data_IF_439675551023
#
_entry.id   IF_439675551023
#
_cell.length_a   1.000
_cell.length_b   1.000
_cell.length_c   1.000
_cell.angle_alpha   90.00
_cell.angle_beta   90.00
_cell.angle_gamma   90.00
#
_symmetry.space_group_name_H-M   'P 1'
#
loop_
_entity.id
_entity.type
_entity.pdbx_description
1 polymer ?
#
# COMPACT_ATOMS: atom_id res chain seq x y z
N UNK A 1 -7.69 23.69 12.35
CA UNK A 1 -8.68 23.18 10.52
C UNK A 1 -9.23 22.70 10.83
N UNK A 2 -9.63 21.06 11.62
CA UNK A 2 -10.70 20.12 11.99
C UNK A 2 -11.95 20.98 12.18
N UNK A 3 -11.72 21.81 13.43
CA UNK A 3 -12.67 22.73 14.09
C UNK A 3 -13.11 23.55 13.03
N UNK A 4 -12.42 24.41 12.17
CA UNK A 4 -12.89 25.46 11.17
C UNK A 4 -13.48 24.52 9.87
N UNK A 5 -13.46 23.27 9.65
CA UNK A 5 -13.99 22.61 8.56
C UNK A 5 -15.28 21.73 9.19
N UNK A 6 -15.26 21.62 10.30
CA UNK A 6 -16.77 20.97 10.92
C UNK A 6 -18.18 21.31 10.15
N UNK A 7 -18.71 20.86 10.00
CA UNK A 7 -20.11 20.69 9.27
C UNK A 7 -19.65 21.53 7.67
N UNK A 8 -19.19 21.48 7.46
CA UNK A 8 -18.78 21.93 6.26
C UNK A 8 -18.34 21.20 5.07
N UNK A 9 -18.60 21.04 3.58
CA UNK A 9 -18.18 20.27 2.56
C UNK A 9 -16.71 20.72 2.21
N UNK A 10 -15.57 20.22 1.94
CA UNK A 10 -14.90 20.28 2.05
C UNK A 10 -14.47 19.53 0.42
N UNK A 11 -13.27 20.15 -0.91
CA UNK A 11 -12.74 19.28 -1.59
C UNK A 11 -11.58 19.20 -1.39
N UNK A 12 -10.55 18.08 -1.62
CA UNK A 12 -9.36 17.31 -1.33
C UNK A 12 -8.89 17.50 -2.96
N UNK A 13 -7.76 18.73 -2.60
CA UNK A 13 -6.73 18.56 -4.32
C UNK A 13 -5.90 17.65 -3.89
N UNK A 14 -5.55 16.40 -4.93
CA UNK A 14 -4.85 15.74 -5.54
C UNK A 14 -3.76 16.39 -6.14
N UNK A 15 -2.53 15.82 -6.29
CA UNK A 15 -1.83 16.16 -7.23
C UNK A 15 -0.91 14.91 -7.29
N UNK A 16 -0.42 14.64 -8.80
CA UNK A 16 0.44 13.80 -9.07
C UNK A 16 1.87 13.63 -8.78
N UNK A 17 2.74 12.88 -8.11
CA UNK A 17 4.07 12.92 -8.32
C UNK A 17 4.52 12.67 -9.79
N UNK A 18 6.10 12.31 -10.11
CA UNK A 18 6.62 11.86 -11.49
C UNK A 18 6.33 10.02 -11.97
N UNK A 19 5.74 9.59 -11.16
CA UNK A 19 5.43 8.02 -11.44
C UNK A 19 3.99 7.87 -11.08
N UNK A 20 2.59 9.21 -11.39
CA UNK A 20 1.62 8.97 -11.43
C UNK A 20 0.73 8.92 -10.15
N UNK A 21 1.61 8.69 -9.07
CA UNK A 21 0.88 8.20 -7.53
C UNK A 21 0.27 9.71 -6.93
N UNK A 22 -1.08 9.55 -6.75
CA UNK A 22 -1.75 10.81 -5.95
C UNK A 22 -1.49 10.76 -4.97
N UNK A 23 -1.17 12.53 -4.55
CA UNK A 23 -0.91 12.67 -3.08
C UNK A 23 -1.79 14.27 -2.70
N UNK A 24 -2.51 13.84 -1.57
CA UNK A 24 -3.02 14.87 -1.00
C UNK A 24 -2.44 15.57 0.02
N UNK A 25 -2.98 16.83 0.26
CA UNK A 25 -2.01 17.78 1.60
C UNK A 25 -2.60 17.81 2.95
N UNK A 26 -1.91 18.06 3.32
CA UNK A 26 -1.77 17.84 4.86
C UNK A 26 -2.59 17.68 5.59
N UNK A 27 -3.82 18.49 5.64
CA UNK A 27 -5.09 17.93 6.17
C UNK A 27 -5.63 16.98 5.11
N UNK A 28 -6.11 15.64 5.10
CA UNK A 28 -6.30 15.42 4.34
C UNK A 28 -6.66 13.32 5.12
N UNK A 29 -7.61 12.69 4.14
CA UNK A 29 -8.03 11.53 4.76
C UNK A 29 -6.26 10.62 4.69
N UNK A 30 -5.48 11.03 3.52
CA UNK A 30 -4.21 10.15 3.54
C UNK A 30 -2.93 10.98 4.73
N UNK A 31 -3.58 11.88 5.70
CA UNK A 31 -2.58 12.38 6.97
C UNK A 31 -2.79 11.02 7.88
N UNK A 32 -2.53 11.46 8.71
CA UNK A 32 -2.11 10.77 9.66
C UNK A 32 -3.54 9.72 10.11
N UNK A 33 -3.47 8.86 10.98
CA UNK A 33 -4.20 7.94 11.52
C UNK A 33 -6.06 8.77 12.11
N UNK A 34 -5.19 9.72 12.87
CA UNK A 34 -6.70 10.41 13.21
C UNK A 34 -7.23 11.43 12.14
N UNK A 35 -6.36 12.05 11.42
CA UNK A 35 -6.94 12.32 10.01
C UNK A 35 -7.74 11.53 9.23
N UNK A 36 -7.45 10.94 9.19
CA UNK A 36 -8.13 9.07 8.67
C UNK A 36 -9.31 8.91 9.08
N UNK A 37 -9.28 9.06 10.70
CA UNK A 37 -10.56 8.53 11.80
C UNK A 37 -11.21 9.60 11.55
N UNK A 38 -11.84 11.25 11.38
CA UNK A 38 -12.41 12.24 11.50
C UNK A 38 -12.98 13.12 10.26
N UNK A 39 -11.96 12.33 8.92
CA UNK A 39 -12.59 12.81 7.60
C UNK A 39 -13.47 11.79 6.81
N UNK A 40 -15.15 12.38 6.99
CA UNK A 40 -16.01 11.96 6.34
C UNK A 40 -16.36 11.81 4.98
N UNK A 41 -16.87 10.92 4.18
CA UNK A 41 -18.07 11.65 2.87
C UNK A 41 -18.75 11.88 2.96
N UNK A 42 -19.36 13.46 2.46
CA UNK A 42 -20.16 14.42 2.31
C UNK A 42 -21.31 14.42 2.42
N UNK A 43 -22.03 12.94 1.11
CA UNK A 43 -22.72 12.30 1.30
C UNK A 43 -22.96 11.03 1.88
N UNK A 44 -23.86 10.73 2.18
CA UNK A 44 -24.12 8.94 2.89
C UNK A 44 -24.60 8.08 2.22
N UNK A 45 -24.57 6.81 2.76
CA UNK A 45 -25.38 6.10 1.79
C UNK A 45 -26.00 4.91 3.10
N UNK A 46 -27.08 4.97 2.88
CA UNK A 46 -27.91 3.72 3.73
C UNK A 46 -27.11 2.34 3.59
N UNK A 47 -27.18 1.85 4.98
CA UNK A 47 -26.26 0.41 5.75
C UNK A 47 -26.95 -0.47 4.49
N UNK A 48 -26.48 -1.63 4.55
CA UNK A 48 -26.88 -3.17 4.02
C UNK A 48 -26.37 -4.28 4.85
N UNK A 49 -26.84 -5.30 5.00
CA UNK A 49 -26.23 -6.72 5.49
C UNK A 49 -24.90 -6.91 4.90
N UNK A 50 -24.83 -6.66 3.56
CA UNK A 50 -23.20 -6.83 3.20
C UNK A 50 -22.37 -5.85 3.37
N UNK A 51 -22.57 -4.47 3.28
CA UNK A 51 -22.24 -3.35 4.09
C UNK A 51 -21.20 -3.76 5.47
N UNK A 52 -22.43 -4.26 6.33
CA UNK A 52 -22.30 -4.58 7.98
C UNK A 52 -20.95 -5.49 7.98
N UNK A 53 -21.20 -6.41 6.75
CA UNK A 53 -19.63 -7.41 6.85
C UNK A 53 -18.59 -7.02 6.16
N UNK A 54 -18.40 -5.57 5.49
CA UNK A 54 -17.57 -5.05 5.02
C UNK A 54 -16.73 -3.96 6.38
N UNK A 55 -17.99 -3.52 6.91
CA UNK A 55 -17.70 -2.62 8.18
C UNK A 55 -16.72 -3.60 9.66
N UNK A 56 -17.67 -5.06 9.51
CA UNK A 56 -16.71 -6.09 10.37
C UNK A 56 -15.09 -6.18 9.63
N UNK A 57 -14.87 -6.33 8.46
CA UNK A 57 -14.03 -6.37 8.03
C UNK A 57 -12.57 -5.25 8.43
N UNK A 58 -13.50 -3.99 8.06
CA UNK A 58 -12.72 -2.50 8.30
C UNK A 58 -12.14 -2.63 9.50
N UNK A 59 -13.16 -2.97 10.51
CA UNK A 59 -12.90 -2.96 12.08
C UNK A 59 -11.72 -4.28 12.35
N UNK A 60 -11.78 -5.28 12.14
CA UNK A 60 -10.44 -6.02 11.96
C UNK A 60 -9.12 -5.66 11.31
N UNK A 61 -9.16 -4.73 10.02
CA UNK A 61 -7.71 -4.23 9.29
C UNK A 61 -7.43 -3.16 10.16
N UNK A 62 -8.29 -2.04 11.18
CA UNK A 62 -7.61 -1.16 11.50
C UNK A 62 -7.41 -1.85 13.16
N UNK A 63 -8.06 -2.84 13.79
CA UNK A 63 -7.47 -3.18 14.65
C UNK A 63 -5.66 -3.98 14.67
N UNK A 64 -5.83 -4.97 13.54
CA UNK A 64 -4.69 -4.70 13.31
C UNK A 64 -4.77 -6.74 12.89
N UNK A 65 -5.91 -7.03 12.90
CA UNK A 65 -6.32 -8.62 12.86
C UNK A 65 -5.15 -9.38 11.05
N UNK A 66 -4.77 -10.34 11.68
CA UNK A 66 -3.97 -10.87 10.20
C UNK A 66 -4.39 -12.28 9.82
N UNK A 67 -5.49 -12.42 9.60
CA UNK A 67 -6.37 -13.56 9.11
C UNK A 67 -6.40 -13.58 7.74
N UNK A 68 -7.49 -14.49 6.96
CA UNK A 68 -8.18 -14.62 5.73
C UNK A 68 -9.35 -13.90 5.76
N UNK A 69 -10.21 -13.41 4.19
CA UNK A 69 -11.20 -12.36 4.20
C UNK A 69 -12.27 -12.55 5.26
N UNK A 70 -13.12 -13.80 5.11
CA UNK A 70 -13.82 -14.68 6.23
C UNK A 70 -13.66 -14.90 7.30
N UNK A 71 -12.25 -14.55 8.00
CA UNK A 71 -11.92 -15.17 9.52
C UNK A 71 -12.01 -14.04 9.83
N UNK A 72 -11.57 -12.83 9.01
CA UNK A 72 -11.55 -11.15 9.84
C UNK A 72 -13.18 -10.93 10.14
N UNK A 73 -13.55 -11.32 8.89
CA UNK A 73 -15.40 -10.98 9.24
C UNK A 73 -15.83 -11.28 11.00
N UNK A 74 -15.67 -12.94 10.72
CA UNK A 74 -16.31 -13.81 11.93
C UNK A 74 -15.82 -13.35 13.28
N UNK A 75 -14.40 -13.48 12.89
CA UNK A 75 -13.56 -12.68 14.42
C UNK A 75 -13.96 -11.26 14.97
N UNK A 76 -14.25 -10.61 14.00
CA UNK A 76 -15.02 -9.19 14.05
C UNK A 76 -16.44 -9.36 14.64
N UNK A 77 -17.25 -9.79 13.99
CA UNK A 77 -18.56 -10.02 14.75
C UNK A 77 -18.70 -10.75 16.39
N UNK A 78 -17.63 -11.59 16.37
CA UNK A 78 -17.50 -12.54 17.63
C UNK A 78 -17.24 -11.27 18.81
N UNK A 79 -16.68 -10.03 18.53
CA UNK A 79 -15.88 -8.94 19.41
C UNK A 79 -16.68 -7.82 19.50
N UNK A 80 -18.06 -7.81 18.87
CA UNK A 80 -19.01 -6.83 19.58
C UNK A 80 -19.65 -6.26 20.43
N UNK A 81 -19.16 -6.59 21.60
CA UNK A 81 -18.79 -6.15 22.87
C UNK A 81 -18.13 -5.86 23.21
N UNK A 82 -16.69 -6.02 23.13
CA UNK A 82 -15.45 -5.33 23.17
C UNK A 82 -15.61 -3.66 22.38
N UNK A 83 -16.03 -3.43 21.37
CA UNK A 83 -16.55 -2.31 19.95
C UNK A 83 -17.58 -1.45 20.69
N UNK A 84 -18.51 -2.26 21.74
CA UNK A 84 -19.53 -1.46 22.39
C UNK A 84 -19.07 -0.63 23.84
N UNK A 85 -17.91 -1.81 24.27
CA UNK A 85 -17.12 -1.47 25.45
C UNK A 85 -16.55 0.09 25.07
N UNK A 86 -15.63 -0.11 24.06
CA UNK A 86 -14.37 0.61 23.48
C UNK A 86 -15.35 2.70 23.19
N UNK A 87 -16.14 1.80 22.41
CA UNK A 87 -16.97 3.04 22.01
C UNK A 87 -18.41 3.46 22.85
N UNK A 88 -18.84 3.40 23.75
CA UNK A 88 -19.42 3.62 25.37
C UNK A 88 -18.47 4.56 26.14
N UNK A 89 -17.38 3.77 26.84
CA UNK A 89 -16.45 4.70 27.46
C UNK A 89 -14.79 4.58 26.30
N UNK A 90 -14.75 5.71 25.84
CA UNK A 90 -13.42 5.75 25.28
C UNK A 90 -12.12 6.02 26.08
N UNK A 91 -12.73 7.24 27.14
CA UNK A 91 -10.96 7.26 27.79
C UNK A 91 -11.08 6.08 29.11
N UNK A 92 -12.09 5.54 29.45
CA UNK A 92 -11.91 4.56 30.18
C UNK A 92 -11.22 3.10 29.62
N UNK A 93 -11.40 2.94 28.27
CA UNK A 93 -11.52 1.94 27.10
C UNK A 93 -9.59 1.99 26.22
N UNK A 94 -9.32 3.12 26.90
CA UNK A 94 -7.79 4.01 26.15
C UNK A 94 -6.70 2.71 26.06
N UNK A 95 -6.08 2.05 27.13
CA UNK A 95 -5.52 0.83 26.89
C UNK A 95 -5.82 -0.59 26.03
N UNK A 96 -7.35 -0.44 25.46
CA UNK A 96 -7.53 -1.33 24.58
C UNK A 96 -7.15 -0.79 23.05
N UNK A 97 -8.49 0.39 22.47
CA UNK A 97 -8.22 1.04 21.43
C UNK A 97 -6.69 1.23 21.23
N UNK A 98 -6.00 2.37 21.70
CA UNK A 98 -4.33 2.45 21.45
C UNK A 98 -3.41 1.72 21.26
N UNK A 99 -3.69 0.19 21.36
CA UNK A 99 -2.77 -0.92 21.22
C UNK A 99 -3.50 -1.52 19.54
N UNK A 100 -4.62 -0.60 18.76
CA UNK A 100 -5.05 -1.14 17.75
C UNK A 100 -3.71 -0.46 16.90
N UNK A 101 -3.71 -1.41 15.79
CA UNK A 101 -2.53 -0.85 14.05
C UNK A 101 -3.18 0.28 13.68
N UNK A 102 -3.94 0.87 14.04
CA UNK A 102 -4.41 2.17 13.34
C UNK A 102 -5.58 2.56 14.35
N UNK A 103 -5.33 3.25 15.85
CA UNK A 103 -5.98 3.34 17.25
C UNK A 103 -7.60 4.45 16.79
N UNK A 104 -6.99 5.61 16.22
CA UNK A 104 -8.29 6.65 15.81
C UNK A 104 -9.04 6.00 14.83
N UNK A 105 -8.83 5.40 13.62
CA UNK A 105 -9.38 4.31 12.85
C UNK A 105 -10.73 3.24 13.62
N UNK A 106 -10.31 2.89 14.24
CA UNK A 106 -10.53 1.53 15.36
C UNK A 106 -11.15 2.12 15.92
N UNK A 107 -11.04 3.26 17.31
CA UNK A 107 -12.33 3.71 18.07
C UNK A 107 -13.22 4.42 17.49
N UNK A 108 -13.00 5.03 15.84
CA UNK A 108 -14.60 5.84 15.10
C UNK A 108 -15.45 4.32 14.41
N UNK A 109 -14.35 3.50 13.91
CA UNK A 109 -14.77 2.11 13.33
C UNK A 109 -16.00 1.65 14.46
N UNK A 110 -15.58 1.27 15.63
CA UNK A 110 -16.32 0.78 17.03
C UNK A 110 -17.59 1.75 17.56
N UNK A 111 -17.25 3.15 17.27
CA UNK A 111 -18.38 4.17 17.16
C UNK A 111 -19.69 3.97 15.99
N UNK A 112 -19.10 3.59 15.12
CA UNK A 112 -20.03 3.51 13.91
C UNK A 112 -20.85 1.94 14.16
N UNK A 113 -20.14 1.20 14.87
CA UNK A 113 -20.73 -0.13 14.86
C UNK A 113 -21.82 0.00 15.91
N UNK A 114 -21.53 0.75 16.84
CA UNK A 114 -22.32 1.18 18.30
C UNK A 114 -23.60 1.95 17.74
N UNK A 115 -23.88 3.25 16.80
CA UNK A 115 -24.25 3.35 16.13
C UNK A 115 -25.55 3.13 15.03
N UNK A 116 -24.84 1.86 14.54
CA UNK A 116 -25.63 0.73 13.97
C UNK A 116 -26.45 -0.14 14.80
N UNK A 117 -25.83 -0.39 15.35
CA UNK A 117 -26.63 -1.17 16.51
C UNK A 117 -27.93 -0.63 17.32
N UNK A 118 -27.62 0.74 17.92
CA UNK A 118 -28.66 1.62 18.39
C UNK A 118 -29.84 2.10 17.56
N UNK A 119 -29.40 1.95 16.11
CA UNK A 119 -30.28 2.51 15.23
C UNK A 119 -31.25 1.75 14.35
N UNK A 120 -30.53 0.85 14.31
CA UNK A 120 -30.91 -0.67 13.13
C UNK A 120 -31.59 -1.78 14.05
N UNK A 121 -31.18 -2.39 15.57
CA UNK A 121 -31.76 -3.25 16.21
C UNK A 121 -33.15 -2.59 16.54
N UNK A 122 -34.22 -3.86 15.90
CA UNK A 122 -35.38 -4.04 16.57
C UNK A 122 -36.27 -5.04 16.79
N UNK A 123 -35.52 -5.15 18.44
CA UNK A 123 -36.03 -6.74 19.00
C UNK A 123 -34.83 -7.71 18.28
N UNK A 124 -35.09 -9.20 18.07
CA UNK A 124 -34.31 -9.78 16.80
C UNK A 124 -33.90 -9.47 15.87
N UNK A 125 -34.50 -8.35 14.94
CA UNK A 125 -33.94 -7.79 13.60
C UNK A 125 -33.20 -6.63 13.63
N UNK A 126 -32.73 -6.82 12.73
CA UNK A 126 -31.74 -5.84 12.07
C UNK A 126 -32.19 -5.41 10.93
N UNK A 127 -32.36 -3.65 10.81
CA UNK A 127 -33.13 -2.89 9.67
C UNK A 127 -31.90 -1.98 9.26
N UNK A 128 -31.39 -2.51 8.41
CA UNK A 128 -29.82 -2.05 8.31
C UNK A 128 -30.25 -0.05 7.45
N UNK A 129 -31.14 -0.49 6.98
CA UNK A 129 -31.20 0.39 5.82
C UNK A 129 -31.83 1.80 6.59
N UNK A 130 -32.02 1.94 8.09
CA UNK A 130 -32.03 2.66 9.18
C UNK A 130 -31.13 3.79 9.05
N UNK A 131 -30.06 3.19 9.19
CA UNK A 131 -28.75 3.94 9.17
C UNK A 131 -28.16 4.17 7.97
N UNK A 132 -27.88 5.46 8.10
CA UNK A 132 -27.20 5.88 6.80
C UNK A 132 -25.54 6.48 7.21
N UNK A 133 -24.39 5.89 6.74
CA UNK A 133 -23.00 5.91 7.01
C UNK A 133 -22.27 6.68 6.08
N UNK A 134 -21.22 7.53 6.97
CA UNK A 134 -20.34 8.64 5.96
C UNK A 134 -18.84 7.83 6.27
N UNK A 135 -19.18 6.94 6.76
CA UNK A 135 -17.47 6.32 7.36
C UNK A 135 -16.74 5.84 5.94
N UNK A 136 -15.63 6.50 5.78
CA UNK A 136 -15.06 5.70 4.48
C UNK A 136 -14.29 4.28 5.28
N UNK A 137 -14.42 2.92 4.28
CA UNK A 137 -14.11 1.87 4.85
C UNK A 137 -12.88 1.52 4.09
N UNK A 138 -11.88 1.26 4.15
CA UNK A 138 -10.55 0.57 3.59
C UNK A 138 -10.30 -0.82 3.37
N UNK A 139 -10.32 -1.27 2.30
CA UNK A 139 -9.45 -1.83 1.84
C UNK A 139 -7.99 -2.05 0.92
N UNK A 140 -7.44 -2.63 1.65
CA UNK A 140 -5.33 -2.66 1.29
C UNK A 140 -5.40 -3.90 0.61
N UNK A 141 -4.60 -3.83 -0.41
CA UNK A 141 -3.99 -4.49 -0.86
C UNK A 141 -3.30 -5.65 -0.68
N UNK A 142 -3.12 -6.76 -0.16
CA UNK A 142 -2.06 -7.53 0.96
C UNK A 142 -0.45 -7.63 -0.63
N UNK A 143 0.22 -6.94 0.28
CA UNK A 143 1.54 -7.24 -0.26
C UNK A 143 1.77 -6.65 -1.64
N UNK A 144 1.38 -5.70 -2.09
CA UNK A 144 1.41 -4.90 -3.42
C UNK A 144 2.65 -4.78 -4.48
N UNK A 145 3.57 -4.73 -3.65
CA UNK A 145 4.75 -5.16 -3.77
C UNK A 145 5.20 -6.24 -4.82
N UNK A 146 5.04 -6.95 -4.16
CA UNK A 146 4.91 -8.78 -3.82
C UNK A 146 4.02 -9.19 -5.36
N UNK A 147 2.77 -8.56 -5.32
CA UNK A 147 1.47 -9.06 -5.95
C UNK A 147 1.89 -8.28 -7.52
N UNK A 148 2.59 -7.30 -7.91
CA UNK A 148 2.63 -6.22 -8.98
C UNK A 148 3.80 -7.62 -9.84
N UNK A 149 4.83 -7.71 -8.94
CA UNK A 149 6.12 -8.28 -9.41
C UNK A 149 5.80 -9.52 -9.71
N UNK A 150 4.55 -10.30 -9.03
CA UNK A 150 4.44 -11.95 -9.51
C UNK A 150 3.50 -11.15 -10.91
N UNK A 151 2.83 -10.28 -11.02
CA UNK A 151 2.26 -9.81 -12.38
C UNK A 151 2.71 -9.59 -13.72
N UNK A 152 4.09 -8.82 -13.22
CA UNK A 152 5.48 -8.32 -14.24
C UNK A 152 5.88 -9.58 -14.30
N UNK A 153 6.09 -10.79 -13.75
CA UNK A 153 7.04 -11.61 -14.26
C UNK A 153 6.55 -12.99 -14.37
N UNK A 154 4.71 -12.98 -14.70
CA UNK A 154 3.87 -14.12 -14.70
C UNK A 154 4.58 -15.11 -13.98
N UNK A 155 4.30 -15.00 -12.61
CA UNK A 155 4.54 -15.53 -11.40
C UNK A 155 3.43 -15.99 -10.29
N UNK A 156 3.14 -17.47 -10.91
CA UNK A 156 1.82 -18.24 -10.11
C UNK A 156 2.40 -18.33 -8.57
N UNK A 157 3.11 -18.37 -8.59
CA UNK A 157 3.68 -19.17 -7.26
C UNK A 157 3.77 -18.12 -6.79
N UNK A 158 4.67 -16.61 -6.64
CA UNK A 158 4.43 -15.68 -6.08
C UNK A 158 3.05 -15.02 -5.54
N UNK A 159 2.16 -15.24 -6.89
CA UNK A 159 0.95 -14.66 -7.26
C UNK A 159 -0.11 -15.27 -6.03
N UNK A 160 0.24 -16.68 -5.32
CA UNK A 160 -0.59 -17.23 -4.37
C UNK A 160 0.21 -16.62 -3.14
N UNK A 161 2.22 -16.69 -3.11
CA UNK A 161 2.59 -15.95 -1.90
C UNK A 161 2.10 -14.86 -1.89
N UNK A 162 1.54 -13.82 -2.44
CA UNK A 162 0.95 -12.61 -2.64
C UNK A 162 -0.28 -12.10 -2.30
N UNK A 163 -1.52 -13.44 -2.08
CA UNK A 163 -2.49 -13.38 -2.35
C UNK A 163 -3.66 -13.17 -3.30
N UNK A 164 -2.57 -13.50 -5.00
CA UNK A 164 -3.58 -12.96 -5.53
C UNK A 164 -4.46 -14.24 -6.57
N UNK A 165 -4.24 -15.31 -5.72
CA UNK A 165 -5.04 -16.46 -5.87
C UNK A 165 -4.52 -17.40 -5.12
N UNK A 166 -5.75 -18.90 -4.75
CA UNK A 166 -5.26 -19.71 -3.93
C UNK A 166 -6.37 -19.26 -2.64
N UNK A 167 -5.40 -20.31 -1.51
CA UNK A 167 -5.86 -20.17 -0.23
C UNK A 167 -4.93 -18.76 0.70
N UNK A 168 -5.47 -18.22 1.75
CA UNK A 168 -4.56 -17.02 2.41
C UNK A 168 -3.50 -17.53 2.68
N UNK A 169 -2.75 -16.68 2.18
CA UNK A 169 -0.89 -16.25 2.65
C UNK A 169 -0.76 -15.42 3.45
N UNK A 170 0.45 -15.88 4.69
CA UNK A 170 0.85 -14.88 5.06
C UNK A 170 2.80 -14.76 5.04
N UNK A 171 3.03 -14.63 3.73
CA UNK A 171 4.27 -14.42 3.34
C UNK A 171 5.20 -13.91 4.25
N UNK A 172 4.89 -13.23 4.74
CA UNK A 172 5.94 -12.54 6.17
C UNK A 172 5.97 -13.26 7.19
N UNK A 173 4.73 -14.68 7.29
CA UNK A 173 4.82 -15.34 8.58
C UNK A 173 5.80 -16.65 8.26
N UNK A 174 5.14 -16.52 6.95
CA UNK A 174 5.99 -18.42 6.02
C UNK A 174 7.66 -17.59 6.18
N UNK A 175 7.91 -16.54 6.27
CA UNK A 175 9.44 -16.16 6.03
C UNK A 175 9.88 -16.33 7.56
N UNK A 176 8.88 -15.90 8.43
CA UNK A 176 9.50 -15.72 9.93
C UNK A 176 9.62 -17.13 10.40
N UNK A 177 8.18 -17.84 10.15
CA UNK A 177 8.85 -19.56 10.63
C UNK A 177 9.93 -20.04 10.25
N UNK A 178 10.42 -19.81 9.34
CA UNK A 178 12.08 -20.15 8.64
C UNK A 178 13.04 -19.37 9.74
N UNK A 179 13.32 -18.58 10.06
CA UNK A 179 14.25 -17.48 10.90
C UNK A 179 14.48 -18.20 12.27
N UNK A 180 15.69 -18.50 12.69
CA UNK A 180 16.03 -19.34 13.16
C UNK A 180 16.75 -17.96 14.75
N UNK A 181 16.31 -16.81 14.80
CA UNK A 181 16.20 -16.13 16.08
C UNK A 181 15.64 -16.13 16.63
N UNK A 182 15.61 -15.62 18.22
CA UNK A 182 14.82 -16.41 19.43
C UNK A 182 13.87 -15.42 19.73
N UNK A 183 13.27 -14.43 19.08
CA UNK A 183 12.09 -13.75 18.57
C UNK A 183 10.77 -14.41 19.08
N UNK A 184 10.07 -13.50 19.63
CA UNK A 184 8.97 -14.00 19.63
C UNK A 184 8.31 -13.96 18.27
N UNK A 185 6.85 -15.02 17.94
CA UNK A 185 6.37 -15.01 17.09
C UNK A 185 5.87 -13.82 16.21
N UNK A 186 5.03 -12.91 17.05
CA UNK A 186 4.80 -11.57 16.91
C UNK A 186 5.82 -10.69 15.68
N UNK A 187 7.26 -10.37 16.77
CA UNK A 187 8.77 -9.95 16.66
C UNK A 187 8.91 -10.18 15.62
N UNK A 188 9.40 -11.84 15.22
CA UNK A 188 9.60 -12.27 13.84
C UNK A 188 8.84 -11.51 12.24
N UNK A 189 7.71 -11.80 12.82
CA UNK A 189 6.38 -11.07 11.51
C UNK A 189 6.94 -9.31 11.57
N UNK A 190 6.93 -8.66 12.09
CA UNK A 190 6.89 -7.39 12.31
C UNK A 190 8.14 -7.16 11.87
N UNK A 191 9.47 -7.66 12.38
CA UNK A 191 10.86 -7.85 11.42
C UNK A 191 10.62 -8.23 9.94
N UNK A 192 10.04 -9.50 9.85
CA UNK A 192 10.28 -9.57 8.24
C UNK A 192 9.60 -8.63 7.70
N UNK A 193 8.76 -8.17 7.94
CA UNK A 193 7.33 -7.16 6.98
C UNK A 193 8.63 -6.11 7.22
N UNK A 194 9.54 -5.76 8.26
CA UNK A 194 9.96 -4.39 7.85
C UNK A 194 11.38 -4.32 7.27
N UNK A 195 11.71 -5.51 6.59
CA UNK A 195 13.50 -6.01 5.81
C UNK A 195 12.15 -6.47 4.28
N UNK A 196 10.71 -7.23 4.22
CA UNK A 196 10.32 -7.98 3.34
C UNK A 196 9.83 -6.42 2.34
N UNK A 197 9.41 -5.51 2.83
CA UNK A 197 8.62 -4.70 1.81
C UNK A 197 9.51 -3.55 1.25
N UNK A 198 10.77 -3.00 2.40
CA UNK A 198 11.46 -1.81 1.55
C UNK A 198 11.96 -2.70 0.56
N UNK A 199 13.13 -4.05 1.14
CA UNK A 199 13.77 -4.78 0.14
C UNK A 199 12.59 -5.12 -1.13
N UNK A 200 11.40 -5.22 -1.60
CA UNK A 200 10.95 -5.78 -2.48
C UNK A 200 10.77 -4.04 -3.38
N UNK A 201 10.96 -2.96 -2.74
CA UNK A 201 11.02 -2.00 -3.15
C UNK A 201 11.95 -1.74 -3.89
N UNK A 202 13.02 -2.40 -3.62
CA UNK A 202 14.57 -2.08 -4.03
C UNK A 202 15.65 -1.80 -3.00
N UNK A 203 15.33 -1.72 -1.68
CA UNK A 203 16.00 -0.90 -0.56
C UNK A 203 17.43 -1.25 -0.42
N UNK A 204 18.34 -0.87 -0.55
CA UNK A 204 19.48 -1.28 0.28
C UNK A 204 19.59 -2.14 1.20
N UNK A 205 20.66 -2.98 2.23
CA UNK A 205 20.31 -3.45 3.23
C UNK A 205 20.78 -2.08 4.54
N UNK A 206 21.84 -1.37 3.56
CA UNK A 206 21.88 -0.27 4.92
C UNK A 206 20.80 0.74 5.48
N UNK A 207 20.02 0.94 4.25
CA UNK A 207 18.15 1.48 4.51
C UNK A 207 17.32 1.00 5.09
N UNK A 208 17.69 -0.54 5.28
CA UNK A 208 16.77 -1.09 5.86
C UNK A 208 16.98 -1.38 7.22
N UNK A 209 18.72 -1.48 7.93
CA UNK A 209 18.81 -1.53 8.67
C UNK A 209 18.83 -0.31 9.52
N UNK A 210 18.86 0.81 9.07
CA UNK A 210 18.51 2.14 9.38
C UNK A 210 16.90 2.55 10.04
N UNK A 211 16.12 1.52 9.17
CA UNK A 211 14.64 1.96 9.40
C UNK A 211 14.38 1.10 10.36
N UNK A 212 15.07 -0.66 10.79
CA UNK A 212 14.79 -1.39 11.59
C UNK A 212 15.27 -0.63 12.63
N UNK A 213 16.40 0.14 13.06
CA UNK A 213 17.00 0.71 14.03
C UNK A 213 15.96 1.95 14.70
N UNK A 214 15.43 2.64 13.45
CA UNK A 214 14.69 3.84 13.81
C UNK A 214 13.06 2.69 14.68
N UNK A 215 12.38 1.98 14.09
CA UNK A 215 11.60 0.93 14.56
C UNK A 215 12.07 0.38 16.27
N UNK A 216 12.81 -0.10 16.34
CA UNK A 216 13.42 -0.84 17.68
C UNK A 216 13.65 0.31 18.84
N UNK A 217 13.73 1.38 18.21
CA UNK A 217 14.16 2.94 19.54
C UNK A 217 12.09 3.09 19.81
N UNK A 218 11.87 3.17 18.69
CA UNK A 218 10.19 3.50 18.82
C UNK A 218 9.40 2.86 19.05
N UNK A 219 9.34 0.99 19.34
CA UNK A 219 8.95 0.14 19.82
C UNK A 219 8.71 -0.39 21.21
N UNK A 220 8.75 -0.76 21.87
CA UNK A 220 8.85 -0.80 23.45
C UNK A 220 8.99 -2.52 23.77
N UNK A 221 8.23 -3.39 22.73
CA UNK A 221 7.88 -4.33 23.07
C UNK A 221 8.82 -5.18 22.36
N UNK A 222 9.36 -4.96 21.39
CA UNK A 222 10.45 -5.83 20.70
C UNK A 222 11.82 -5.84 21.00
N UNK A 223 11.80 -6.42 22.26
CA UNK A 223 12.76 -6.99 23.10
C UNK A 223 14.22 -7.75 22.21
N UNK A 224 13.45 -8.72 21.11
CA UNK A 224 15.26 -9.17 20.33
C UNK A 224 15.42 -8.26 20.07
N UNK A 225 15.17 -7.53 19.07
CA UNK A 225 15.36 -6.39 17.77
C UNK A 225 16.38 -5.44 18.67
N UNK A 226 15.63 -4.61 20.07
CA UNK A 226 16.63 -3.76 21.03
C UNK A 226 18.12 -4.22 21.53
N UNK A 227 17.76 -5.87 21.66
CA UNK A 227 19.17 -6.24 22.20
C UNK A 227 20.21 -6.30 21.39
N UNK A 228 20.12 -6.00 19.63
CA UNK A 228 21.05 -6.40 18.77
C UNK A 228 21.71 -4.97 18.57
N UNK A 229 23.04 -5.24 18.16
CA UNK A 229 24.13 -4.11 17.93
C UNK A 229 23.80 -3.94 16.00
N UNK A 230 24.67 -2.89 15.88
CA UNK A 230 24.50 -3.14 14.09
C UNK A 230 24.84 -4.38 13.61
N UNK A 231 25.95 -5.00 13.50
CA UNK A 231 26.42 -6.55 13.19
C UNK A 231 25.41 -7.07 13.16
N UNK A 232 24.76 -7.39 14.20
CA UNK A 232 23.78 -8.46 14.45
C UNK A 232 22.44 -7.92 13.55
N UNK A 233 22.02 -6.78 13.58
CA UNK A 233 21.20 -6.44 12.90
C UNK A 233 21.45 -6.53 11.17
N UNK A 234 22.73 -6.48 11.17
CA UNK A 234 23.34 -6.51 9.91
C UNK A 234 22.92 -8.03 9.10
N UNK A 235 23.01 -9.02 10.05
CA UNK A 235 23.23 -10.43 10.11
C UNK A 235 21.60 -10.90 10.09
N UNK A 236 21.02 -10.86 10.61
CA UNK A 236 19.46 -10.45 10.68
C UNK A 236 18.63 -9.97 9.32
N UNK A 237 19.32 -8.71 8.85
CA UNK A 237 18.33 -8.46 7.64
C UNK A 237 19.30 -9.48 6.45
N UNK A 238 20.25 -10.02 6.06
CA UNK A 238 20.84 -10.72 5.71
C UNK A 238 20.23 -12.11 5.75
N UNK A 239 19.63 -12.84 6.94
CA UNK A 239 19.29 -14.17 7.09
C UNK A 239 18.05 -13.89 6.14
N UNK A 240 16.93 -12.62 7.13
CA UNK A 240 16.04 -12.59 5.99
C UNK A 240 15.93 -12.55 5.16
N UNK A 241 16.43 -11.66 4.49
CA UNK A 241 16.40 -11.73 2.53
C UNK A 241 16.80 -13.13 1.97
N UNK A 242 17.66 -13.77 2.83
CA UNK A 242 17.94 -15.34 1.91
C UNK A 242 17.19 -16.24 2.06
N UNK A 243 16.04 -15.74 2.93
CA UNK A 243 15.05 -16.49 3.53
C UNK A 243 13.76 -16.02 2.27
N UNK A 244 13.91 -14.79 2.23
CA UNK A 244 12.79 -14.40 1.25
C UNK A 244 13.28 -14.71 -0.19
N UNK A 245 14.69 -14.68 -0.36
CA UNK A 245 15.08 -15.04 -1.94
C UNK A 245 14.65 -16.62 -2.23
N UNK A 246 14.79 -17.54 -1.28
CA UNK A 246 14.59 -18.91 -1.07
C UNK A 246 12.71 -19.00 -1.39
N UNK A 247 12.20 -18.15 -0.78
CA UNK A 247 10.89 -18.30 -1.14
C UNK A 247 10.21 -17.82 -2.32
N UNK A 248 10.90 -16.74 -2.98
CA UNK A 248 10.26 -15.36 -3.87
C UNK A 248 11.73 -14.96 -4.44
N UNK A 249 11.94 -16.40 -5.45
CA UNK A 249 13.28 -15.92 -6.02
C UNK A 249 13.22 -15.39 -7.19
N UNK A 250 11.69 -14.35 -8.39
CA UNK A 250 11.22 -13.95 -8.60
C UNK A 250 11.57 -12.65 -8.48
N UNK A 251 11.63 -11.81 -7.25
CA UNK A 251 11.58 -10.68 -7.06
C UNK A 251 12.89 -10.27 -6.84
N UNK A 252 13.93 -11.17 -6.51
CA UNK A 252 15.14 -11.09 -7.19
C UNK A 252 15.88 -11.10 -8.67
N UNK A 253 14.84 -11.81 -9.06
CA UNK A 253 15.48 -12.32 -10.67
C UNK A 253 14.66 -10.32 -11.21
N UNK A 254 13.61 -9.87 -11.12
CA UNK A 254 12.98 -8.90 -11.64
C UNK A 254 14.29 -7.59 -11.47
N UNK A 255 14.41 -7.41 -9.92
CA UNK A 255 15.68 -6.54 -9.49
C UNK A 255 16.89 -6.61 -10.35
N UNK A 256 17.53 -7.68 -10.73
CA UNK A 256 18.77 -8.02 -11.63
C UNK A 256 18.11 -7.54 -12.95
N UNK A 257 17.20 -7.54 -13.60
CA UNK A 257 17.21 -7.46 -14.80
C UNK A 257 16.98 -6.25 -15.29
N UNK A 258 15.89 -5.49 -14.08
CA UNK A 258 15.93 -4.15 -14.58
C UNK A 258 17.29 -3.28 -14.17
N UNK A 259 17.94 -3.96 -13.29
CA UNK A 259 19.37 -3.33 -13.02
C UNK A 259 20.12 -3.38 -14.55
N UNK A 260 20.04 -4.58 -14.94
CA UNK A 260 21.13 -4.90 -15.84
C UNK A 260 20.72 -3.83 -16.99
N UNK A 261 19.60 -3.60 -17.34
CA UNK A 261 18.66 -2.39 -18.69
C UNK A 261 19.21 -1.23 -18.28
N UNK A 262 19.04 -0.85 -17.13
CA UNK A 262 19.32 0.62 -16.67
C UNK A 262 20.92 1.26 -17.03
N UNK A 263 21.60 -0.45 -16.72
CA UNK A 263 23.17 -0.20 -16.35
C UNK A 263 23.65 -0.14 -18.09
N UNK A 264 23.03 -0.95 -18.57
CA UNK A 264 23.61 -0.41 -19.97
C UNK A 264 22.71 0.94 -20.68
N UNK A 265 21.96 1.37 -20.84
CA UNK A 265 20.69 2.49 -20.95
C UNK A 265 21.88 3.49 -20.38
N UNK A 266 22.75 3.70 -19.26
CA UNK A 266 23.10 4.82 -18.93
C UNK A 266 24.18 4.52 -18.81
N UNK A 267 25.09 3.87 -19.65
CA UNK A 267 26.25 3.32 -19.69
C UNK A 267 26.02 3.88 -21.83
N UNK A 268 25.32 3.96 -22.17
CA UNK A 268 24.98 4.72 -23.66
C UNK A 268 25.30 6.25 -23.58
N UNK A 269 25.17 6.49 -22.25
CA UNK A 269 25.06 8.07 -22.17
C UNK A 269 23.47 8.59 -21.63
N UNK A 270 22.65 7.66 -21.58
CA UNK A 270 21.54 8.48 -21.17
C UNK A 270 21.49 9.34 -19.85
N UNK A 271 20.52 10.27 -19.85
CA UNK A 271 20.66 11.15 -18.81
C UNK A 271 19.32 11.03 -17.92
N UNK A 272 18.33 10.26 -18.38
CA UNK A 272 16.96 10.44 -18.23
C UNK A 272 16.22 9.13 -18.53
N UNK A 273 15.49 8.54 -17.78
CA UNK A 273 14.71 7.14 -18.23
C UNK A 273 13.27 7.90 -18.32
N UNK A 274 12.72 7.43 -19.37
CA UNK A 274 11.27 7.64 -19.95
C UNK A 274 9.93 6.51 -20.19
N UNK A 275 9.44 6.35 -19.79
CA UNK A 275 8.57 5.41 -20.24
C UNK A 275 6.99 5.97 -19.58
N UNK A 276 6.04 5.02 -20.28
CA UNK A 276 4.48 4.91 -20.33
C UNK A 276 3.83 3.79 -19.52
N UNK A 277 2.86 4.44 -18.56
CA UNK A 277 1.78 3.61 -17.71
C UNK A 277 0.61 3.00 -18.97
N UNK A 278 0.14 1.80 -18.51
CA UNK A 278 -0.74 1.89 -19.10
C UNK A 278 -2.31 2.74 -19.43
N UNK A 279 -2.34 3.26 -18.23
CA UNK A 279 -2.90 4.41 -18.56
C UNK A 279 -2.55 5.43 -19.40
N UNK A 280 -1.12 5.71 -19.67
CA UNK A 280 -0.89 6.93 -20.90
C UNK A 280 0.00 8.01 -20.35
N UNK A 281 -0.14 7.70 -18.63
CA UNK A 281 0.73 8.89 -17.98
C UNK A 281 2.36 8.46 -18.34
N UNK A 282 3.04 9.16 -18.66
CA UNK A 282 4.44 8.95 -18.97
C UNK A 282 5.22 9.65 -17.96
N UNK A 283 6.43 8.73 -17.43
CA UNK A 283 7.11 8.56 -16.19
C UNK A 283 8.44 9.06 -17.03
N UNK A 284 8.81 10.37 -15.70
CA UNK A 284 9.71 10.74 -16.34
C UNK A 284 11.17 10.59 -15.12
N UNK A 285 11.74 9.74 -14.79
CA UNK A 285 13.36 9.48 -14.18
C UNK A 285 14.33 10.46 -14.38
N UNK A 286 14.57 11.21 -13.79
CA UNK A 286 15.60 11.55 -13.79
C UNK A 286 16.32 12.35 -12.37
N UNK A 287 17.77 11.79 -11.74
CA UNK A 287 18.17 11.85 -11.13
C UNK A 287 19.63 12.66 -10.96
N UNK A 288 19.79 13.35 -10.91
CA UNK A 288 21.50 14.27 -11.00
C UNK A 288 22.01 14.71 -9.82
N UNK A 289 23.61 14.37 -9.73
CA UNK A 289 24.22 15.05 -8.58
C UNK A 289 23.93 15.67 -7.63
N UNK A 290 23.84 15.55 -6.94
CA UNK A 290 23.57 17.08 -5.87
C UNK A 290 24.90 17.37 -5.17
N UNK A 291 25.49 18.94 -5.68
CA UNK A 291 26.65 19.12 -4.82
C UNK A 291 25.96 20.08 -3.61
N UNK A 292 26.54 19.66 -2.10
CA UNK A 292 26.21 20.76 -1.07
C UNK A 292 27.02 21.71 -0.73
N UNK A 293 25.85 22.56 -0.69
CA UNK A 293 27.08 23.90 -0.47
C UNK A 293 26.82 24.33 1.23
N UNK A 294 27.38 24.60 1.54
CA UNK A 294 27.60 25.60 2.92
C UNK A 294 27.70 27.34 2.72
N UNK A 295 27.19 27.54 3.57
CA UNK A 295 28.11 29.33 3.81
C UNK A 295 27.73 29.66 4.98
N UNK A 296 28.57 30.40 5.96
CA UNK A 296 28.14 30.90 7.26
C UNK A 296 27.63 32.43 6.87
N UNK A 297 26.77 32.16 7.45
CA UNK A 297 26.29 34.07 7.09
C UNK A 297 26.19 34.73 8.59
N UNK A 298 26.27 35.59 9.01
CA UNK A 298 25.83 36.21 10.51
C UNK A 298 24.88 37.06 10.39
N UNK A 299 24.24 36.36 11.38
CA UNK A 299 22.51 37.00 11.96
C UNK A 299 22.81 38.01 13.27
N UNK A 300 23.20 38.96 12.65
CA UNK A 300 23.49 39.94 13.91
C UNK A 300 24.41 39.53 15.10
N UNK A 301 24.52 38.70 15.93
CA UNK A 301 24.77 37.94 17.15
C UNK A 301 25.38 36.66 17.00
N UNK A 302 24.79 35.65 16.00
CA UNK A 302 25.11 34.26 15.67
C UNK A 302 25.73 34.25 14.30
N UNK A 303 26.97 33.24 14.41
CA UNK A 303 27.46 33.07 12.93
C UNK A 303 25.93 31.64 12.44
N UNK A 304 25.68 31.55 11.77
CA UNK A 304 24.35 30.71 10.95
C UNK A 304 24.87 29.52 10.31
N UNK A 305 25.02 28.07 10.06
CA UNK A 305 25.52 27.43 9.41
C UNK A 305 24.36 27.52 8.05
N UNK A 306 24.29 27.86 6.62
CA UNK A 306 23.30 27.91 5.82
C UNK A 306 23.69 26.58 5.21
N UNK A 307 22.66 25.75 4.79
CA UNK A 307 22.99 24.31 4.31
C UNK A 307 22.25 24.75 2.60
N UNK A 308 22.43 24.57 1.55
CA UNK A 308 21.65 24.37 -0.08
C UNK A 308 22.51 23.46 -0.45
N UNK A 309 21.54 22.69 -1.50
CA UNK A 309 21.68 21.71 -2.48
C UNK A 309 21.94 22.05 -3.53
N UNK A 310 22.67 21.91 -4.60
CA UNK A 310 22.61 22.25 -5.95
C UNK A 310 22.61 21.10 -6.62
N UNK A 311 21.75 20.83 -7.41
CA UNK A 311 21.77 20.08 -8.72
C UNK A 311 23.12 20.48 -9.83
N UNK A 312 23.89 18.76 -10.04
CA UNK A 312 25.41 19.41 -10.89
C UNK A 312 24.72 18.67 -12.59
N UNK A 313 24.82 19.07 -13.59
CA UNK A 313 25.29 18.35 -15.06
C UNK A 313 25.88 17.15 -14.98
N UNK A 314 25.41 16.67 -13.78
CA UNK A 314 25.93 14.57 -14.14
C UNK A 314 25.36 14.05 -13.43
N UNK A 315 24.64 12.55 -14.28
CA UNK A 315 23.74 12.14 -13.91
C UNK A 315 24.03 10.99 -12.63
N UNK A 316 23.19 11.20 -11.57
CA UNK A 316 23.43 10.10 -10.43
C UNK A 316 23.21 8.46 -10.78
N UNK A 317 24.11 7.94 -11.41
CA UNK A 317 23.72 6.49 -12.07
C UNK A 317 23.68 5.68 -10.88
N UNK A 318 23.96 5.84 -9.72
CA UNK A 318 24.27 4.40 -8.58
C UNK A 318 22.52 4.76 -8.10
N UNK A 319 21.51 5.72 -7.93
CA UNK A 319 20.00 5.97 -7.46
C UNK A 319 19.23 5.77 -8.78
N UNK A 320 19.64 5.98 -10.03
CA UNK A 320 18.89 5.38 -10.79
C UNK A 320 18.74 3.77 -11.07
N UNK A 321 19.87 3.36 -10.59
CA UNK A 321 20.05 1.79 -10.46
C UNK A 321 18.76 1.21 -9.44
N UNK A 322 19.09 1.51 -7.98
CA UNK A 322 18.55 1.22 -7.10
C UNK A 322 17.02 2.21 -7.13
N UNK A 323 16.19 3.09 -8.01
CA UNK A 323 15.07 3.43 -7.78
C UNK A 323 14.47 3.19 -8.96
N UNK A 324 14.76 2.22 -10.35
CA UNK A 324 13.80 2.39 -11.33
C UNK A 324 12.84 1.25 -10.86
N UNK A 325 13.61 -0.41 -10.00
CA UNK A 325 12.99 -0.87 -10.19
C UNK A 325 11.43 -1.00 -9.22
N UNK A 326 11.36 -0.17 -7.67
CA UNK A 326 10.27 0.30 -7.36
C UNK A 326 9.27 1.26 -7.86
N UNK A 327 9.90 2.02 -8.92
CA UNK A 327 9.58 3.11 -9.69
C UNK A 327 8.50 2.59 -10.73
N UNK A 328 8.93 1.42 -10.85
CA UNK A 328 8.02 0.67 -11.98
C UNK A 328 6.83 0.19 -11.32
N UNK A 329 6.88 -0.30 -10.36
CA UNK A 329 5.72 -0.72 -9.65
C UNK A 329 4.57 0.18 -8.73
N UNK A 330 5.33 0.97 -8.92
CA UNK A 330 4.84 2.35 -7.80
C UNK A 330 4.29 3.38 -9.11
N UNK A 331 4.90 3.26 -10.76
CA UNK A 331 3.57 3.66 -11.84
C UNK A 331 2.68 2.63 -12.19
N UNK A 332 2.79 1.63 -11.95
CA UNK A 332 1.50 0.34 -12.09
C UNK A 332 0.89 0.36 -11.23
N UNK A 333 1.11 0.54 -9.79
CA UNK A 333 0.05 0.93 -8.96
C UNK A 333 -0.55 2.17 -9.27
N UNK A 334 -0.66 3.30 -9.56
CA UNK A 334 -0.92 4.37 -10.14
C UNK A 334 -1.46 4.09 -10.97
N UNK A 335 -1.41 3.52 -12.40
CA UNK A 335 -2.20 3.18 -13.20
C UNK A 335 -3.26 2.46 -12.82
N UNK A 336 -3.26 1.38 -12.11
CA UNK A 336 -4.57 1.02 -10.91
C UNK A 336 -5.68 1.75 -10.38
N UNK A 337 -5.16 3.21 -9.67
CA UNK A 337 -5.99 3.79 -9.30
C UNK A 337 -6.59 4.91 -10.53
N UNK A 338 -5.54 5.18 -11.62
CA UNK A 338 -5.70 5.95 -12.75
C UNK A 338 -7.51 5.30 -13.68
N UNK A 339 -6.84 4.09 -13.63
CA UNK A 339 -7.91 3.29 -14.41
C UNK A 339 -9.04 3.02 -13.90
N UNK A 340 -9.20 2.81 -12.27
CA UNK A 340 -10.30 2.65 -11.30
C UNK A 340 -11.12 3.75 -11.24
N UNK A 341 -10.98 4.80 -11.01
CA UNK A 341 -11.15 6.25 -11.21
C UNK A 341 -11.73 6.63 -12.58
N UNK A 342 -11.37 6.15 -13.58
CA UNK A 342 -11.95 6.45 -14.68
C UNK A 342 -13.29 5.16 -15.20
N UNK A 343 -13.22 4.39 -14.03
CA UNK A 343 -13.96 2.89 -14.24
C UNK A 343 -13.61 2.30 -15.62
N UNK A 344 -12.08 2.36 -16.13
CA UNK A 344 -11.87 1.68 -17.70
C UNK A 344 -12.03 0.31 -17.35
N UNK A 345 -12.60 -0.27 -18.83
CA UNK A 345 -13.27 -1.56 -19.09
C UNK A 345 -12.07 -1.78 -20.21
N UNK A 346 -11.40 -2.99 -20.19
CA UNK A 346 -10.67 -3.32 -21.66
C UNK A 346 -11.33 -4.26 -22.10
N UNK A 347 -10.99 -4.28 -23.61
CA UNK A 347 -11.35 -5.41 -24.49
C UNK A 347 -10.19 -5.00 -25.81
N UNK A 348 -9.92 -6.74 -26.04
CA UNK A 348 -9.26 -7.07 -27.27
C UNK A 348 -8.04 -7.54 -26.70
N UNK A 349 -6.91 -8.09 -27.65
CA UNK A 349 -5.71 -8.22 -27.41
C UNK A 349 -4.46 -7.45 -27.13
N UNK A 350 -3.57 -7.77 -26.73
CA UNK A 350 -2.03 -6.97 -26.88
C UNK A 350 -1.69 -6.81 -28.27
N UNK A 351 -2.03 -5.15 -28.27
CA UNK A 351 -1.46 -4.59 -29.10
C UNK A 351 -2.59 -3.80 -30.10
N UNK A 352 -3.92 -4.22 -29.63
CA UNK A 352 -5.21 -3.87 -29.80
C UNK A 352 -6.29 -3.29 -28.94
N UNK A 353 -5.67 -3.21 -28.03
CA UNK A 353 -6.88 -2.82 -26.39
C UNK A 353 -7.93 -1.90 -27.02
N UNK A 354 -8.73 -1.50 -26.63
CA UNK A 354 -10.02 -0.84 -26.63
C UNK A 354 -10.26 -0.50 -25.07
N UNK A 355 -10.60 0.83 -24.37
CA UNK A 355 -10.64 1.24 -23.42
C UNK A 355 -12.23 1.58 -23.86
N UNK A 356 -12.74 1.53 -22.95
CA UNK A 356 -14.07 2.34 -22.30
C UNK A 356 -14.06 2.72 -21.22
N UNK A 357 -15.01 3.95 -20.48
CA UNK A 357 -14.64 4.99 -19.58
C UNK A 357 -16.03 5.06 -19.35
N UNK A 358 -16.59 4.87 -18.16
CA UNK A 358 -17.99 5.61 -17.46
C UNK A 358 -17.49 6.04 -16.12
N UNK A 359 -18.06 6.96 -15.31
CA UNK A 359 -18.03 7.21 -13.73
C UNK A 359 -17.91 6.38 -13.17
N UNK A 360 -17.69 6.76 -12.32
CA UNK A 360 -17.97 5.82 -11.08
C UNK A 360 -19.05 6.12 -10.27
N UNK A 361 -19.98 5.11 -9.91
CA UNK A 361 -21.14 5.91 -8.87
C UNK A 361 -21.59 5.71 -8.02
N UNK A 362 -20.39 6.04 -7.00
CA UNK A 362 -19.95 6.53 -5.84
C UNK A 362 -18.76 6.67 -5.41
N UNK A 363 -18.70 7.56 -4.61
CA UNK A 363 -16.79 8.34 -4.37
C UNK A 363 -16.11 7.08 -3.74
N UNK A 364 -14.67 7.54 -3.97
CA UNK A 364 -13.90 6.74 -3.88
C UNK A 364 -12.63 7.42 -3.40
N UNK A 365 -11.60 7.33 -2.15
CA UNK A 365 -10.32 8.07 -2.09
C UNK A 365 -9.34 6.84 -1.82
N UNK A 366 -8.04 7.19 -2.40
CA UNK A 366 -7.16 6.25 -2.56
C UNK A 366 -5.84 6.81 -1.87
N UNK A 367 -5.14 5.84 -0.86
CA UNK A 367 -3.90 6.05 -0.67
C UNK A 367 -2.67 5.02 -1.31
N UNK A 368 -2.59 5.52 -2.90
CA UNK A 368 -1.71 4.77 -3.14
C UNK A 368 -2.26 3.20 -3.32
N UNK A 369 -1.94 2.01 -3.14
CA UNK A 369 -2.77 0.73 -2.96
C UNK A 369 -3.89 0.59 -1.98
N UNK A 370 -3.99 1.30 -1.01
CA UNK A 370 -5.28 1.56 -0.03
C UNK A 370 -6.23 2.08 -1.03
N UNK A 371 -7.47 1.73 -0.72
CA UNK A 371 -9.33 1.78 -1.35
C UNK A 371 -10.21 2.04 -0.54
N UNK A 372 -10.69 3.39 -0.52
CA UNK A 372 -11.80 3.46 0.70
C UNK A 372 -12.94 3.80 -0.26
N UNK A 373 -14.11 3.50 0.23
CA UNK A 373 -15.67 3.99 0.15
C UNK A 373 -16.27 3.64 0.98
N UNK A 374 -17.21 4.10 0.71
CA UNK A 374 -18.58 3.40 2.08
C UNK A 374 -18.76 2.00 1.99
N UNK A 375 -19.03 1.52 2.97
CA UNK A 375 -18.87 0.28 3.33
C UNK A 375 -19.82 -0.65 2.42
N UNK A 376 -21.34 -0.52 2.26
CA UNK A 376 -22.00 -1.05 1.15
C UNK A 376 -21.13 -1.00 -0.35
N UNK A 377 -20.22 -0.31 -0.70
CA UNK A 377 -19.97 0.40 -1.99
C UNK A 377 -18.82 -0.45 -1.98
N UNK A 378 -18.03 -1.54 -1.39
CA UNK A 378 -16.69 -1.96 -0.92
C UNK A 378 -16.92 -3.62 -1.83
N UNK A 379 -17.83 -3.89 -1.81
CA UNK A 379 -18.39 -5.40 -2.98
C UNK A 379 -18.33 -5.10 -4.33
N UNK A 380 -18.66 -3.72 -4.73
CA UNK A 380 -18.48 -3.20 -6.11
C UNK A 380 -17.31 -3.06 -5.96
N UNK A 381 -16.40 -2.23 -5.47
CA UNK A 381 -15.12 -1.03 -5.50
C UNK A 381 -14.38 -2.68 -5.34
N UNK A 382 -14.63 -3.54 -4.37
CA UNK A 382 -13.28 -4.96 -4.82
C UNK A 382 -13.37 -5.47 -6.10
N UNK A 383 -14.73 -5.76 -6.52
CA UNK A 383 -15.06 -6.33 -8.05
C UNK A 383 -14.36 -5.53 -9.10
N UNK A 384 -14.37 -4.54 -9.03
CA UNK A 384 -13.79 -3.26 -9.96
C UNK A 384 -12.23 -3.31 -9.85
N UNK A 385 -11.72 -3.13 -8.57
CA UNK A 385 -10.37 -3.50 -8.09
C UNK A 385 -9.42 -4.52 -9.18
N UNK A 386 -10.33 -5.56 -9.09
CA UNK A 386 -9.96 -7.10 -9.59
C UNK A 386 -9.89 -7.18 -11.00
N UNK A 387 -11.14 -6.68 -11.34
CA UNK A 387 -11.11 -6.60 -12.86
C UNK A 387 -10.03 -5.58 -13.48
N UNK A 388 -9.34 -4.35 -12.57
CA UNK A 388 -8.64 -3.74 -13.00
C UNK A 388 -7.75 -4.24 -13.06
N UNK A 389 -6.65 -4.33 -12.31
CA UNK A 389 -5.30 -5.12 -12.02
C UNK A 389 -5.86 -6.48 -13.21
N UNK A 390 -6.79 -7.29 -13.64
CA UNK A 390 -6.75 -8.61 -14.40
C UNK A 390 -6.12 -7.90 -15.39
N UNK A 391 -7.43 -6.95 -15.78
CA UNK A 391 -7.16 -6.00 -17.76
C UNK A 391 -5.81 -5.29 -17.89
N UNK A 392 -5.27 -4.81 -16.53
CA UNK A 392 -3.96 -3.90 -17.02
C UNK A 392 -2.80 -4.75 -16.84
N UNK A 393 -2.94 -6.12 -16.51
CA UNK A 393 -2.12 -7.09 -17.17
C UNK A 393 -1.97 -8.09 -18.24
N UNK A 394 -2.79 -8.41 -18.60
CA UNK A 394 -3.67 -9.19 -19.33
C UNK A 394 -3.45 -8.36 -20.93
N UNK A 395 -3.77 -7.00 -20.96
CA UNK A 395 -4.23 -6.14 -22.39
C UNK A 395 -2.93 -5.65 -22.64
N UNK A 396 -2.17 -5.20 -21.62
CA UNK A 396 -0.85 -4.33 -22.25
C UNK A 396 0.37 -4.72 -21.91
N UNK A 397 0.83 -6.14 -21.13
CA UNK A 397 2.04 -6.30 -20.85
C UNK A 397 2.98 -5.34 -20.17
N UNK A 398 2.55 -4.75 -19.33
CA UNK A 398 3.60 -3.22 -19.19
C UNK A 398 4.98 -2.96 -18.74
N UNK A 399 5.45 -4.37 -18.64
CA UNK A 399 6.76 -4.76 -18.60
C UNK A 399 7.70 -5.23 -20.29
N UNK A 400 6.56 -5.63 -20.65
CA UNK A 400 7.65 -5.34 -22.12
C UNK A 400 7.41 -4.29 -22.49
N UNK A 401 6.47 -3.21 -22.51
CA UNK A 401 6.42 -1.84 -22.93
C UNK A 401 7.00 -0.84 -22.26
N UNK A 402 7.77 -1.24 -21.07
CA UNK A 402 8.40 -0.53 -20.31
C UNK A 402 9.89 -0.70 -20.88
N UNK A 403 10.11 -2.06 -21.21
CA UNK A 403 11.51 -2.59 -21.77
C UNK A 403 11.55 -2.36 -23.04
N UNK A 404 11.08 -2.08 -23.59
CA UNK A 404 10.66 -1.78 -25.33
C UNK A 404 11.52 0.22 -25.23
N UNK A 405 10.81 1.00 -24.03
CA UNK A 405 11.23 2.65 -23.90
C UNK A 405 12.28 2.74 -23.38
N UNK A 406 12.38 1.62 -22.22
CA UNK A 406 14.11 1.66 -22.04
C UNK A 406 15.08 1.43 -22.94
N UNK A 407 14.38 0.90 -23.74
CA UNK A 407 15.69 0.01 -24.68
C UNK A 407 16.51 -0.75 -24.61
N UNK A 408 15.35 -1.95 -23.75
CA UNK A 408 15.98 -3.39 -23.90
C UNK A 408 15.07 -4.39 -24.89
N UNK A 409 15.78 -5.71 -24.54
CA UNK A 409 14.30 -6.04 -25.93
C UNK A 409 13.82 -6.87 -25.32
N UNK A 410 12.62 -6.88 -25.93
CA UNK A 410 11.20 -7.81 -25.63
C UNK A 410 11.20 -9.22 -25.13
N UNK A 411 10.59 -9.58 -24.50
CA UNK A 411 10.85 -11.06 -23.72
C UNK A 411 9.64 -11.35 -24.69
N UNK A 412 9.58 -12.85 -25.17
CA UNK A 412 8.28 -13.72 -25.40
C UNK A 412 7.60 -13.61 -23.94
N UNK A 413 6.39 -13.26 -23.91
CA UNK A 413 5.94 -14.03 -22.61
C UNK A 413 4.28 -13.60 -23.04
N UNK A 414 3.95 -15.27 -22.08
CA UNK A 414 2.35 -15.24 -22.65
C UNK A 414 1.52 -14.99 -20.95
N UNK A 415 1.19 -13.83 -21.09
CA UNK A 415 0.31 -13.47 -19.86
C UNK A 415 -1.05 -13.74 -19.57
N UNK A 416 -1.56 -14.47 -18.66
CA UNK A 416 -2.34 -14.81 -18.29
C UNK A 416 -2.62 -14.30 -16.73
N UNK A 417 -3.76 -13.42 -16.64
CA UNK A 417 -4.04 -12.69 -15.29
C UNK A 417 -5.74 -12.90 -14.74
N UNK A 418 -6.27 -14.24 -15.74
CA UNK A 418 -7.40 -14.61 -15.38
C UNK A 418 -8.09 -14.92 -14.27
N UNK A 419 -6.60 -15.91 -13.47
CA UNK A 419 -6.99 -16.03 -11.89
C UNK A 419 -7.16 -14.96 -11.14
N UNK A 420 -6.69 -13.64 -10.99
CA UNK A 420 -7.06 -12.55 -10.53
C UNK A 420 -8.40 -12.26 -10.34
N UNK A 421 -9.67 -12.13 -11.22
CA UNK A 421 -10.39 -12.36 -10.54
C UNK A 421 -11.37 -12.83 -9.63
N UNK A 422 -10.82 -14.29 -9.43
CA UNK A 422 -11.19 -14.72 -8.87
C UNK A 422 -10.73 -15.07 -7.01
N UNK A 423 -10.09 -14.18 -7.02
CA UNK A 423 -9.03 -13.65 -5.70
C UNK A 423 -10.19 -13.36 -4.44
N UNK A 424 -10.00 -14.59 -3.60
CA UNK A 424 -10.61 -13.49 -2.20
C UNK A 424 -9.89 -12.49 -1.31
N UNK A 425 -7.97 -12.83 -1.31
CA UNK A 425 -7.47 -11.97 -0.46
C UNK A 425 -6.59 -10.67 -0.92
N UNK A 426 -6.91 -10.58 -2.35
CA UNK A 426 -6.01 -9.89 -2.88
C UNK A 426 -6.00 -8.19 -2.44
N UNK A 427 -7.06 -7.80 -2.17
CA UNK A 427 -8.01 -6.56 -1.76
C UNK A 427 -8.74 -7.46 -0.19
N UNK A 428 -7.99 -7.09 1.34
CA UNK A 428 -9.09 -7.75 2.47
C UNK A 428 -8.79 -6.12 3.82
#
# INVERSE_FOLDING_TARGET
EATRLKENVFYQRAYADYRGRFYLPSFSYAGSDLNRAIVEFADGVPMTQEGWDYLMLHTANVYGDNADFEEKISTSKSRLSLYLQVSNDPVGSFEIWSKADKPFCFLRACCEVRNIIRTCKNGDKFEFERFVSHLPCELDQSNSAYQHISLIMNDEELGKLSNLQGEYSDLYKTVADKLHCPAEKWEKRKIVKNVAVPWGYGASDVTIIRQLREWKNNENKAQYLRSLNWEELSELVTEVRRVIESIAPTVAKFRKEVSVVIGKRLGKGASELIWQTPMMFEVHQRFMKIKKLKAKVFSGHDIVELRAERPINEVEKRKHRSATAPNIVHSFDAAVVHSLLWNASYSGGTGNTQVSRTPLSFPVVTIHDAFSAHAPNLPELRSKLLKVIGGLYTHFDPFNNWLMLVGGEQQSRQISSDWIEKSKNAFS
#
